data_IF_648290466298
#
_entry.id   IF_648290466298
#
_cell.length_a   1.000
_cell.length_b   1.000
_cell.length_c   1.000
_cell.angle_alpha   90.00
_cell.angle_beta   90.00
_cell.angle_gamma   90.00
#
_symmetry.space_group_name_H-M   'P 1'
#
loop_
_entity.id
_entity.type
_entity.pdbx_description
1 polymer ?
#
# COMPACT_ATOMS: atom_id res chain seq x y z
N UNK A 1 -5.77 -12.09 11.93
CA UNK A 1 -5.74 -11.13 10.60
C UNK A 1 -4.79 -9.96 11.21
N UNK A 2 -4.58 -9.27 10.86
CA UNK A 2 -3.14 -7.93 10.74
C UNK A 2 -3.41 -7.06 12.27
N UNK A 3 -5.16 -7.16 12.29
CA UNK A 3 -5.51 -6.55 13.34
C UNK A 3 -4.84 -7.30 15.05
N UNK A 4 -5.30 -9.00 14.88
CA UNK A 4 -5.19 -9.87 15.95
C UNK A 4 -3.50 -9.93 16.39
N UNK A 5 -2.53 -9.81 15.00
CA UNK A 5 -1.07 -9.45 15.21
C UNK A 5 -0.20 -8.39 16.03
N UNK A 6 -1.11 -7.57 15.69
CA UNK A 6 -0.83 -6.22 16.40
C UNK A 6 -1.53 -5.99 17.71
N UNK A 7 -2.51 -6.61 18.34
CA UNK A 7 -2.84 -6.65 19.23
C UNK A 7 -2.16 -7.62 20.26
N UNK A 8 -1.76 -8.82 20.04
CA UNK A 8 -0.79 -9.53 20.13
C UNK A 8 0.67 -9.21 20.38
N UNK A 9 1.46 -8.62 19.49
CA UNK A 9 2.60 -7.71 19.54
C UNK A 9 3.02 -7.08 20.24
N UNK A 10 1.57 -5.80 20.57
CA UNK A 10 1.42 -4.56 21.56
C UNK A 10 0.99 -4.74 22.63
N UNK A 11 1.02 -6.37 23.11
CA UNK A 11 -0.05 -6.39 24.39
C UNK A 11 1.12 -5.71 25.77
N UNK A 12 2.08 -5.97 25.63
CA UNK A 12 2.80 -5.58 26.81
C UNK A 12 2.59 -3.63 27.13
N UNK A 13 2.24 -2.84 26.12
CA UNK A 13 2.17 -1.70 26.23
C UNK A 13 0.62 -1.26 25.84
N UNK A 14 0.01 -1.96 25.66
CA UNK A 14 -1.78 -1.94 25.41
C UNK A 14 -2.32 -0.98 24.52
N UNK A 15 -1.65 -0.33 23.52
CA UNK A 15 -2.07 0.62 22.66
C UNK A 15 -3.49 0.51 22.37
N UNK A 16 -4.43 1.78 21.93
CA UNK A 16 -5.07 1.52 21.24
C UNK A 16 -5.31 1.28 19.54
N UNK A 17 -5.61 0.41 19.55
CA UNK A 17 -5.31 0.42 17.65
C UNK A 17 -6.71 0.58 17.34
N UNK A 18 -6.06 1.39 16.31
CA UNK A 18 -7.62 1.16 14.82
C UNK A 18 -6.86 1.36 13.46
N UNK A 19 -7.39 0.85 12.62
CA UNK A 19 -7.02 0.17 11.49
C UNK A 19 -8.04 0.80 10.31
N UNK A 20 -7.47 1.38 9.11
CA UNK A 20 -8.88 1.76 8.20
C UNK A 20 -8.28 0.59 6.74
N UNK A 21 -8.99 -0.19 6.02
CA UNK A 21 -8.43 -1.12 5.19
C UNK A 21 -9.52 -0.53 4.12
N UNK A 22 -8.75 -0.51 2.82
CA UNK A 22 -9.37 0.57 1.43
C UNK A 22 -9.14 -0.67 0.58
N UNK A 23 -9.85 -1.08 -0.75
CA UNK A 23 -9.57 -1.62 -1.39
C UNK A 23 -10.66 -0.47 -2.90
N UNK A 24 -10.43 -1.00 -4.27
CA UNK A 24 -10.94 -0.34 -5.27
C UNK A 24 -12.32 -1.30 -5.65
N UNK A 25 -12.66 -2.48 -4.94
CA UNK A 25 -13.53 -3.60 -4.86
C UNK A 25 -14.65 -3.56 -4.24
N UNK A 26 -15.86 -2.89 -4.53
CA UNK A 26 -16.66 -2.89 -3.56
C UNK A 26 -17.16 -4.04 -3.03
N UNK A 27 -17.22 -4.93 -3.77
CA UNK A 27 -17.66 -6.54 -3.24
C UNK A 27 -16.55 -7.25 -2.31
N UNK A 28 -15.41 -7.00 -2.56
CA UNK A 28 -14.45 -7.02 -1.83
C UNK A 28 -14.21 -6.57 -0.18
N UNK A 29 -15.03 -5.42 -0.49
CA UNK A 29 -14.95 -4.32 0.87
C UNK A 29 -16.24 -4.79 1.91
N UNK A 30 -17.24 -5.03 0.85
CA UNK A 30 -18.60 -5.59 1.42
C UNK A 30 -18.72 -6.80 2.23
N UNK A 31 -17.66 -7.75 1.84
CA UNK A 31 -17.01 -9.23 2.12
C UNK A 31 -16.29 -8.99 3.24
N UNK A 32 -15.55 -7.96 3.44
CA UNK A 32 -14.19 -7.35 4.31
C UNK A 32 -15.23 -6.81 5.67
N UNK A 33 -15.99 -6.31 5.10
CA UNK A 33 -17.31 -5.95 6.14
C UNK A 33 -17.80 -6.94 7.17
N UNK A 34 -18.61 -7.52 6.23
CA UNK A 34 -19.70 -8.79 6.65
C UNK A 34 -18.40 -9.75 7.70
N UNK A 35 -17.28 -9.94 7.46
CA UNK A 35 -16.24 -10.85 8.12
C UNK A 35 -15.39 -10.03 8.94
N UNK A 36 -15.75 -8.83 9.39
CA UNK A 36 -15.33 -7.92 10.75
C UNK A 36 -16.00 -8.39 11.87
N UNK A 37 -15.10 -9.19 12.88
CA UNK A 37 -15.35 -9.26 14.10
C UNK A 37 -15.51 -8.31 15.26
N UNK A 38 -14.75 -7.46 13.91
CA UNK A 38 -14.27 -5.63 15.62
C UNK A 38 -14.75 -4.51 14.65
N UNK A 39 -15.81 -4.18 14.40
CA UNK A 39 -16.10 -2.99 13.59
C UNK A 39 -15.76 -1.29 14.19
N UNK A 40 -15.47 -1.29 15.36
CA UNK A 40 -15.28 -0.58 16.35
C UNK A 40 -13.63 -0.01 16.09
N UNK A 41 -12.69 -0.82 16.07
CA UNK A 41 -11.45 -1.07 15.23
C UNK A 41 -10.75 -1.07 14.45
N UNK A 42 -11.91 -1.94 13.26
CA UNK A 42 -11.05 -1.85 11.87
C UNK A 42 -12.49 -1.68 10.99
N UNK A 43 -12.08 -0.73 10.53
CA UNK A 43 -12.91 0.02 9.43
C UNK A 43 -12.86 -0.33 7.80
N UNK A 44 -13.32 -0.53 6.85
CA UNK A 44 -12.97 -1.03 5.56
C UNK A 44 -13.95 0.27 4.99
N UNK A 45 -13.30 0.59 3.50
CA UNK A 45 -13.51 1.68 2.62
C UNK A 45 -13.55 1.58 1.63
N UNK A 46 -14.43 1.49 -0.10
CA UNK A 46 -14.60 1.30 -0.85
C UNK A 46 -13.94 2.66 -1.45
N UNK A 47 -12.44 2.88 -2.03
CA UNK A 47 -11.41 4.35 -2.52
C UNK A 47 -10.72 3.39 -3.35
N UNK A 48 -10.72 4.19 -4.27
CA UNK A 48 -9.69 4.55 -5.27
C UNK A 48 -8.63 5.86 -4.62
N UNK A 49 -7.20 5.19 -4.43
CA UNK A 49 -6.19 5.93 -3.74
C UNK A 49 -5.75 6.84 -4.26
N UNK A 50 -6.05 6.56 -5.34
CA UNK A 50 -5.20 7.99 -6.82
C UNK A 50 -6.29 9.05 -6.47
N UNK A 51 -8.01 8.64 -6.16
CA UNK A 51 -8.62 9.70 -6.55
C UNK A 51 -8.38 11.04 -5.62
N UNK A 52 -9.47 12.39 -6.30
CA UNK A 52 -9.02 13.47 -5.44
C UNK A 52 -10.18 13.31 -4.04
N UNK A 53 -11.03 12.57 -3.99
CA UNK A 53 -11.78 12.20 -2.95
C UNK A 53 -11.50 11.14 -1.87
N UNK A 54 -10.34 10.82 -1.87
CA UNK A 54 -9.25 9.24 -0.86
C UNK A 54 -9.02 10.77 0.29
N UNK A 55 -8.30 11.26 -0.25
CA UNK A 55 -7.54 12.56 0.40
C UNK A 55 -8.01 13.24 1.45
N UNK A 56 -9.50 13.51 1.51
CA UNK A 56 -10.89 14.11 2.53
C UNK A 56 -11.21 12.90 3.26
N UNK A 57 -11.17 11.67 2.67
CA UNK A 57 -12.14 10.83 3.29
C UNK A 57 -11.14 10.14 4.40
N UNK A 58 -9.57 10.07 3.87
CA UNK A 58 -7.99 9.86 5.08
C UNK A 58 -8.59 10.39 6.39
N UNK A 59 -8.01 11.99 5.80
CA UNK A 59 -8.67 13.11 6.50
C UNK A 59 -9.27 12.87 7.58
N UNK A 60 -10.85 12.97 7.20
CA UNK A 60 -11.76 13.00 8.24
C UNK A 60 -11.57 11.90 9.01
N UNK A 61 -11.32 10.53 8.73
CA UNK A 61 -10.67 9.56 9.90
C UNK A 61 -9.65 9.76 10.46
N UNK A 62 -8.79 9.91 9.78
CA UNK A 62 -7.82 10.75 10.90
C UNK A 62 -7.90 12.23 12.04
N UNK A 63 -9.22 12.67 11.89
CA UNK A 63 -9.59 13.73 12.66
C UNK A 63 -10.61 12.74 13.52
N UNK A 64 -11.06 12.29 13.22
CA UNK A 64 -11.65 11.78 14.70
C UNK A 64 -11.04 10.78 15.60
N UNK A 65 -9.78 10.50 15.12
CA UNK A 65 -8.86 9.59 16.25
C UNK A 65 -7.94 10.46 16.05
N UNK A 66 -8.20 12.09 16.51
CA UNK A 66 -7.43 13.48 16.81
C UNK A 66 -5.87 13.42 16.23
N UNK A 67 -5.77 12.87 15.08
CA UNK A 67 -4.81 12.77 14.00
C UNK A 67 -4.47 13.71 12.76
N UNK A 68 -3.43 13.92 12.59
CA UNK A 68 -2.90 15.01 10.93
C UNK A 68 -2.32 13.27 10.20
N UNK A 69 -1.47 12.29 10.94
CA UNK A 69 -1.21 11.22 10.16
C UNK A 69 -1.44 9.89 10.41
N UNK A 70 -1.07 8.78 9.73
CA UNK A 70 -0.88 7.28 9.89
C UNK A 70 -0.11 7.48 10.70
N UNK A 71 0.53 6.20 12.00
CA UNK A 71 1.42 5.97 12.30
C UNK A 71 2.20 5.05 11.84
N UNK A 72 1.05 4.50 10.81
CA UNK A 72 1.82 3.22 9.97
C UNK A 72 1.20 3.73 9.05
N UNK A 73 1.53 3.14 7.65
CA UNK A 73 0.93 2.69 6.35
C UNK A 73 1.39 1.56 5.30
N UNK A 74 0.71 0.91 5.68
CA UNK A 74 0.83 -0.84 4.55
C UNK A 74 0.55 -0.98 3.65
N UNK A 75 1.05 -0.88 2.79
CA UNK A 75 1.76 -1.00 1.06
C UNK A 75 1.84 -2.61 0.69
N UNK A 76 1.02 -3.70 1.03
CA UNK A 76 1.21 -4.83 0.50
C UNK A 76 0.64 -5.08 -0.37
N UNK A 77 1.92 -5.62 -1.17
CA UNK A 77 1.60 -6.76 -2.69
C UNK A 77 0.63 -5.82 -3.79
N UNK A 78 0.60 -4.24 -3.56
CA UNK A 78 -0.21 -3.05 -4.52
C UNK A 78 0.77 -2.31 -4.84
N UNK A 79 2.33 -1.53 -5.20
CA UNK A 79 2.69 -1.10 -6.26
C UNK A 79 2.65 -1.65 -7.27
N UNK A 80 2.89 -2.91 -7.62
CA UNK A 80 2.85 -3.25 -9.29
C UNK A 80 1.53 -2.86 -9.93
N UNK A 81 0.84 -3.09 -9.05
CA UNK A 81 -0.83 -2.68 -9.74
C UNK A 81 -1.15 -1.44 -10.03
N UNK A 82 -0.85 -0.57 -8.91
CA UNK A 82 -0.80 1.13 -9.46
C UNK A 82 0.24 1.55 -10.72
N UNK A 83 1.22 1.13 -10.57
CA UNK A 83 2.64 0.97 -11.53
C UNK A 83 2.17 0.58 -12.82
N UNK A 84 1.42 -0.78 -13.39
CA UNK A 84 0.69 -1.01 -14.59
C UNK A 84 -0.52 0.18 -14.90
N UNK A 85 -1.28 0.11 -14.16
CA UNK A 85 -2.91 1.06 -14.57
C UNK A 85 -2.44 2.26 -14.86
N UNK A 86 -1.13 3.31 -14.27
CA UNK A 86 -1.12 4.45 -13.59
C UNK A 86 0.65 5.23 -14.11
N UNK A 87 1.27 3.86 -14.61
CA UNK A 87 2.69 4.19 -15.17
C UNK A 87 3.57 4.48 -14.44
N UNK A 88 4.36 4.87 -14.31
CA UNK A 88 6.05 5.68 -13.23
C UNK A 88 4.99 6.60 -13.07
N UNK A 89 4.42 7.60 -13.20
CA UNK A 89 4.24 8.99 -12.69
C UNK A 89 3.23 8.80 -11.43
N UNK A 90 1.69 7.91 -11.45
CA UNK A 90 1.58 6.98 -10.59
C UNK A 90 1.62 6.23 -9.70
N UNK A 91 2.99 5.57 -9.72
CA UNK A 91 3.78 4.90 -8.88
C UNK A 91 4.49 6.15 -7.78
N UNK A 92 5.37 7.14 -8.42
CA UNK A 92 5.13 8.18 -7.58
C UNK A 92 4.26 8.98 -6.64
N UNK A 93 3.11 9.29 -7.84
CA UNK A 93 2.17 10.07 -6.93
C UNK A 93 1.11 9.49 -5.65
N UNK A 94 1.61 8.04 -5.69
CA UNK A 94 1.22 7.02 -4.76
C UNK A 94 2.02 7.11 -3.94
N UNK A 95 3.40 6.92 -3.86
CA UNK A 95 4.26 6.57 -2.87
C UNK A 95 4.35 8.36 -1.75
N UNK A 96 4.09 9.37 -2.92
CA UNK A 96 4.13 10.49 -2.47
C UNK A 96 2.93 11.04 -1.41
N UNK A 97 2.11 10.42 -1.90
CA UNK A 97 0.59 10.50 -1.13
C UNK A 97 0.90 9.75 -0.30
N UNK A 98 1.34 8.90 0.20
CA UNK A 98 1.53 7.64 1.19
C UNK A 98 2.41 8.28 1.95
N UNK A 99 3.68 8.99 1.62
CA UNK A 99 4.79 9.41 1.88
C UNK A 99 3.89 10.83 3.05
N UNK A 100 2.84 11.62 2.55
CA UNK A 100 2.22 12.74 3.03
C UNK A 100 1.48 12.06 4.20
N UNK A 101 0.59 10.80 4.05
CA UNK A 101 -0.21 10.64 5.06
C UNK A 101 0.12 9.55 6.66
N UNK A 102 1.82 9.25 6.18
CA UNK A 102 1.93 8.39 7.16
C UNK A 102 3.32 8.79 8.18
N UNK A 103 3.89 8.47 9.43
CA UNK A 103 5.31 8.66 10.15
C UNK A 103 6.26 7.27 9.99
N UNK A 104 5.27 6.11 9.72
CA UNK A 104 6.32 5.03 9.15
C UNK A 104 5.41 4.21 7.87
N UNK A 105 5.98 3.71 7.08
CA UNK A 105 5.66 2.96 5.67
C UNK A 105 6.19 1.41 5.69
N UNK A 106 5.66 0.41 5.32
CA UNK A 106 6.29 -0.60 4.72
C UNK A 106 5.51 -1.30 3.94
N UNK A 107 6.05 -1.17 2.90
CA UNK A 107 6.16 -1.91 1.53
C UNK A 107 6.51 -3.15 1.15
N UNK A 108 5.47 -4.09 0.99
CA UNK A 108 5.49 -5.51 -0.05
C UNK A 108 5.74 -5.22 -1.37
N UNK A 109 7.12 -4.67 -2.47
CA UNK A 109 7.22 -4.82 -3.65
C UNK A 109 6.74 -5.80 -4.20
N UNK A 110 6.05 -5.86 -5.20
CA UNK A 110 6.12 -6.96 -6.08
C UNK A 110 7.39 -7.17 -7.40
N UNK A 111 8.22 -8.49 -7.49
CA UNK A 111 9.30 -8.53 -8.36
C UNK A 111 9.03 -8.17 -9.48
N UNK A 112 9.64 -7.75 -10.77
CA UNK A 112 9.29 -7.61 -12.14
C UNK A 112 8.99 -9.21 -12.65
N UNK A 113 9.14 -9.91 -12.60
CA UNK A 113 8.97 -11.53 -13.12
C UNK A 113 7.14 -11.28 -12.89
N UNK A 114 6.48 -10.69 -12.02
CA UNK A 114 4.77 -10.72 -11.30
C UNK A 114 4.53 -9.43 -12.48
N UNK A 115 5.18 -8.18 -12.80
CA UNK A 115 4.17 -7.85 -14.27
C UNK A 115 4.57 -8.67 -15.37
N UNK A 116 5.17 -9.32 -15.49
CA UNK A 116 5.03 -10.42 -17.12
C UNK A 116 3.94 -11.01 -17.28
N UNK A 117 3.97 -11.75 -15.82
CA UNK A 117 2.72 -12.57 -15.20
C UNK A 117 1.44 -12.03 -15.60
N UNK A 118 1.29 -10.71 -14.76
CA UNK A 118 -0.14 -9.84 -14.85
C UNK A 118 -0.31 -9.59 -16.25
N UNK A 119 0.36 -8.80 -17.46
CA UNK A 119 0.37 -9.00 -18.69
C UNK A 119 0.18 -10.22 -19.68
N UNK A 120 0.91 -11.29 -19.03
CA UNK A 120 0.64 -12.43 -20.01
C UNK A 120 -0.88 -13.05 -19.52
N UNK A 121 -1.23 -13.27 -18.32
CA UNK A 121 -2.66 -13.06 -17.84
C UNK A 121 -3.82 -12.78 -18.45
N UNK A 122 -3.68 -11.02 -18.39
CA UNK A 122 -4.54 -9.90 -19.29
C UNK A 122 -4.60 -10.09 -20.51
N UNK A 123 -3.81 -10.36 -21.23
CA UNK A 123 -3.76 -10.71 -22.86
C UNK A 123 -4.61 -12.10 -23.12
N UNK A 124 -4.40 -12.94 -22.29
CA UNK A 124 -5.14 -14.20 -22.19
C UNK A 124 -6.71 -14.06 -21.96
N UNK A 125 -6.97 -12.90 -21.15
CA UNK A 125 -8.42 -12.84 -20.41
C UNK A 125 -9.71 -12.28 -21.55
N UNK A 126 -8.27 -11.06 -21.97
CA UNK A 126 -9.10 -9.96 -22.70
C UNK A 126 -8.43 -9.19 -24.00
N UNK A 127 -7.08 -10.46 -24.18
CA UNK A 127 -7.09 -9.80 -25.82
C UNK A 127 -6.33 -8.69 -25.59
N UNK A 128 -6.20 -7.90 -24.50
CA UNK A 128 -5.33 -6.47 -24.25
C UNK A 128 -4.30 -6.71 -23.76
N UNK A 129 -3.63 -5.53 -22.95
CA UNK A 129 -2.33 -5.16 -22.25
C UNK A 129 -2.52 -4.74 -21.43
N UNK A 130 -1.96 -4.16 -20.44
CA UNK A 130 -2.23 -2.65 -19.71
C UNK A 130 -1.25 -1.72 -20.61
N UNK A 131 -2.03 -0.74 -20.93
CA UNK A 131 -1.70 0.44 -21.85
C UNK A 131 0.08 1.11 -21.85
N UNK A 132 0.25 1.44 -20.19
CA UNK A 132 1.65 2.07 -20.18
C UNK A 132 2.37 1.19 -20.21
N UNK A 133 2.58 -0.15 -20.07
CA UNK A 133 3.32 -1.05 -19.70
C UNK A 133 5.23 -0.75 -20.61
N UNK A 134 4.80 -0.75 -21.60
CA UNK A 134 5.58 -0.57 -22.75
C UNK A 134 6.15 1.09 -22.51
N UNK A 135 5.73 1.80 -21.62
CA UNK A 135 6.38 2.78 -21.42
C UNK A 135 6.92 3.54 -20.58
N UNK A 136 6.71 2.27 -19.30
CA UNK A 136 7.44 2.11 -18.01
C UNK A 136 9.23 2.27 -18.05
N UNK A 137 9.66 3.40 -17.27
CA UNK A 137 11.17 3.36 -16.78
C UNK A 137 11.57 2.69 -15.77
N UNK A 138 10.75 2.66 -14.94
CA UNK A 138 11.18 2.15 -13.63
C UNK A 138 10.60 0.25 -13.52
N UNK A 139 11.42 0.17 -14.99
CA UNK A 139 11.27 -1.72 -14.65
C UNK A 139 12.69 -2.42 -14.37
N UNK A 140 12.56 -3.70 -14.00
CA UNK A 140 13.74 -4.54 -13.81
C UNK A 140 14.00 -4.54 -12.11
N UNK A 141 14.45 -3.45 -11.34
CA UNK A 141 14.44 -3.53 -9.71
C UNK A 141 13.17 -2.84 -8.97
N UNK A 142 12.20 -3.06 -9.15
CA UNK A 142 11.36 -2.53 -8.58
C UNK A 142 11.07 -2.42 -6.94
N UNK A 143 12.25 -2.43 -5.89
CA UNK A 143 12.33 -2.17 -5.04
C UNK A 143 13.67 -1.15 -4.77
N UNK A 144 14.66 -1.05 -5.63
CA UNK A 144 15.07 0.11 -6.07
C UNK A 144 14.83 1.34 -6.02
N UNK A 145 13.65 1.45 -6.88
CA UNK A 145 13.08 2.45 -7.33
C UNK A 145 11.91 2.80 -6.44
N UNK A 146 11.66 2.09 -5.70
CA UNK A 146 10.57 2.65 -4.97
C UNK A 146 11.46 2.95 -3.35
N UNK A 147 12.48 2.26 -3.41
CA UNK A 147 13.68 3.10 -2.09
C UNK A 147 13.79 4.69 -2.77
N UNK A 148 14.71 4.55 -3.94
CA UNK A 148 15.02 5.88 -4.49
C UNK A 148 14.16 6.91 -4.47
N UNK A 149 12.35 7.11 -4.78
CA UNK A 149 11.32 7.69 -4.47
C UNK A 149 11.68 7.98 -2.87
N UNK A 150 11.45 7.10 -1.92
CA UNK A 150 10.99 7.03 -0.60
C UNK A 150 12.03 8.16 0.04
N UNK A 151 13.61 7.86 -0.46
CA UNK A 151 14.71 8.58 0.28
C UNK A 151 15.01 9.88 -0.52
N UNK A 152 14.59 9.91 -1.80
CA UNK A 152 14.87 11.29 -2.23
C UNK A 152 14.09 12.39 -2.47
N UNK A 153 13.09 11.33 -2.94
CA UNK A 153 11.73 12.48 -3.35
C UNK A 153 10.51 12.79 -1.91
N UNK A 154 10.92 12.11 -0.85
CA UNK A 154 10.09 12.02 -0.08
C UNK A 154 11.49 12.24 1.23
N UNK A 155 11.04 12.76 2.63
CA UNK A 155 11.85 13.04 3.69
C UNK A 155 11.57 11.70 4.62
N UNK A 156 11.70 10.42 3.91
CA UNK A 156 11.85 9.30 4.85
C UNK A 156 13.43 8.62 4.72
N UNK A 157 13.86 7.89 5.67
CA UNK A 157 14.78 6.84 6.11
C UNK A 157 14.70 4.96 6.33
N UNK A 158 15.46 4.74 5.75
CA UNK A 158 15.30 3.19 5.90
C UNK A 158 15.34 3.17 7.07
N UNK A 159 14.79 2.23 7.83
CA UNK A 159 14.89 1.71 8.92
C UNK A 159 15.30 0.20 8.70
N UNK A 160 14.80 -0.88 7.95
CA UNK A 160 15.25 -2.08 7.86
C UNK A 160 14.79 -2.68 6.66
N UNK A 161 14.87 -3.78 6.33
CA UNK A 161 13.98 -4.74 4.72
C UNK A 161 14.54 -6.16 5.50
N UNK A 162 13.57 -6.36 5.26
CA UNK A 162 12.92 -7.85 6.24
C UNK A 162 13.76 -9.10 5.39
N UNK A 163 14.01 -10.19 5.93
CA UNK A 163 14.62 -11.39 4.60
C UNK A 163 13.39 -11.80 3.78
N UNK A 164 13.32 -12.57 2.92
CA UNK A 164 12.37 -13.17 1.71
C UNK A 164 11.81 -14.18 2.17
N UNK A 165 10.36 -13.89 2.39
CA UNK A 165 9.69 -14.94 2.92
C UNK A 165 9.61 -16.49 1.31
N UNK A 166 8.67 -17.03 1.87
CA UNK A 166 8.95 -18.55 0.98
C UNK A 166 8.37 -18.47 -0.28
N UNK A 167 8.21 -16.72 -0.98
CA UNK A 167 7.77 -16.61 -2.12
C UNK A 167 8.89 -15.63 -2.85
N UNK A 168 9.67 -15.25 -1.81
CA UNK A 168 11.04 -14.37 -2.76
C UNK A 168 10.67 -12.83 -2.37
N UNK A 169 9.83 -12.74 -1.30
CA UNK A 169 8.93 -10.81 -1.34
C UNK A 169 9.46 -10.49 -0.11
N UNK A 170 10.16 -9.54 -0.16
CA UNK A 170 11.03 -8.57 1.28
C UNK A 170 9.73 -7.36 1.72
N UNK A 171 9.54 -7.50 3.08
CA UNK A 171 9.36 -5.69 3.24
C UNK A 171 10.16 -4.71 3.52
N UNK A 172 10.08 -3.86 2.78
CA UNK A 172 10.51 -2.32 3.16
C UNK A 172 10.03 -1.55 3.97
N UNK A 173 10.72 -1.22 5.28
CA UNK A 173 10.43 -0.29 6.52
C UNK A 173 11.16 0.97 6.31
N UNK A 174 10.33 2.14 6.00
CA UNK A 174 10.97 3.26 6.27
C UNK A 174 9.94 3.94 7.31
N UNK A 175 10.94 5.32 7.90
CA UNK A 175 10.22 6.29 8.86
C UNK A 175 10.58 7.51 8.20
N UNK A 176 9.56 8.51 8.80
CA UNK A 176 9.79 10.11 8.29
C UNK A 176 11.08 10.29 9.49
N UNK A 177 11.68 11.10 8.66
CA UNK A 177 12.93 12.01 9.44
C UNK A 177 12.49 13.10 10.61
#
# INVERSE_FOLDING_TARGET
MLYDFLEKAMSQDQPEISLIGMDLDPILIERARERNPRPDHLTFECLDFLSDDCGETLRRHLAQLHKTRFDVVFCFSITMWIHLNHGDDGLEEFLRKVCDLAEMIVIEPQPWKCYRNASRRLRRVKSEDFPLLKELKYTGDPTRHIEDILTRLCDFRKVTITAGNDWGRTLLIYERK
#
